data_IF_572781165622
#
_entry.id   IF_572781165622
#
_cell.length_a   1.000
_cell.length_b   1.000
_cell.length_c   1.000
_cell.angle_alpha   90.00
_cell.angle_beta   90.00
_cell.angle_gamma   90.00
#
_symmetry.space_group_name_H-M   'P 1'
#
loop_
_entity.id
_entity.type
_entity.pdbx_description
1 polymer ?
#
# COMPACT_ATOMS: atom_id res chain seq x y z
N UNK A 1 -3.77 13.93 3.74
CA UNK A 1 -3.92 12.60 4.01
C UNK A 1 -5.28 13.20 5.20
N UNK A 2 -6.67 12.50 4.78
CA UNK A 2 -8.04 13.39 5.31
C UNK A 2 -7.61 12.76 7.27
N UNK A 3 -7.62 13.05 8.08
CA UNK A 3 -7.69 12.65 9.29
C UNK A 3 -9.37 12.89 9.70
N UNK A 4 -10.01 12.05 10.72
CA UNK A 4 -11.16 11.72 10.87
C UNK A 4 -11.32 12.42 12.44
N UNK A 5 -12.55 12.50 12.58
CA UNK A 5 -12.83 13.02 14.33
C UNK A 5 -13.74 11.53 15.04
N UNK A 6 -13.48 11.45 15.96
CA UNK A 6 -14.43 10.76 16.99
C UNK A 6 -15.03 11.19 18.06
N UNK A 7 -16.24 10.80 18.06
CA UNK A 7 -17.23 10.99 19.23
C UNK A 7 -17.13 9.81 20.11
N UNK A 8 -16.76 9.52 21.34
CA UNK A 8 -17.38 8.40 22.29
C UNK A 8 -18.66 9.01 23.25
N UNK A 9 -19.58 8.13 22.64
CA UNK A 9 -20.83 7.98 23.61
C UNK A 9 -21.07 6.93 24.68
N UNK A 10 -21.20 7.03 26.19
CA UNK A 10 -21.69 6.02 26.94
C UNK A 10 -22.22 6.68 28.35
N UNK A 11 -22.90 5.94 29.64
CA UNK A 11 -23.19 6.95 30.29
C UNK A 11 -22.09 7.07 31.33
N UNK A 12 -21.89 8.66 31.73
CA UNK A 12 -21.20 9.28 32.28
C UNK A 12 -20.39 9.07 33.76
N UNK A 13 -21.03 8.61 34.36
CA UNK A 13 -21.10 7.96 35.72
C UNK A 13 -20.71 6.76 35.34
N UNK A 14 -21.03 5.74 35.62
CA UNK A 14 -20.44 4.40 34.77
C UNK A 14 -19.35 4.28 34.38
N UNK A 15 -18.94 4.73 33.16
CA UNK A 15 -18.62 4.38 31.74
C UNK A 15 -17.15 5.66 31.83
N UNK A 16 -16.86 5.99 32.85
CA UNK A 16 -16.20 7.20 33.09
C UNK A 16 -14.51 6.25 32.94
N UNK A 17 -14.34 5.76 33.09
CA UNK A 17 -12.73 5.00 33.01
C UNK A 17 -12.77 4.37 31.86
N UNK A 18 -13.76 3.92 31.32
CA UNK A 18 -14.06 2.94 29.69
C UNK A 18 -13.32 4.47 28.75
N UNK A 19 -14.04 5.27 29.07
CA UNK A 19 -14.51 6.35 27.78
C UNK A 19 -12.77 7.27 27.89
N UNK A 20 -11.86 7.50 29.29
CA UNK A 20 -11.06 8.17 29.23
C UNK A 20 -9.76 6.98 28.57
N UNK A 21 -9.66 5.66 28.74
CA UNK A 21 -8.69 4.92 28.77
C UNK A 21 -8.90 4.59 26.93
N UNK A 22 -9.84 4.29 26.49
CA UNK A 22 -10.47 4.61 24.64
C UNK A 22 -9.57 6.17 24.35
N UNK A 23 -10.15 7.07 24.78
CA UNK A 23 -9.52 8.38 24.45
C UNK A 23 -7.57 8.18 24.65
N UNK A 24 -7.62 8.36 25.76
CA UNK A 24 -5.82 8.11 25.78
C UNK A 24 -5.18 7.42 24.65
N UNK A 25 -5.57 5.67 24.78
CA UNK A 25 -5.20 4.62 23.60
C UNK A 25 -5.48 5.49 22.32
N UNK A 26 -6.54 6.24 22.07
CA UNK A 26 -6.04 6.33 20.54
C UNK A 26 -5.73 7.40 20.18
N UNK A 27 -5.33 8.48 21.17
CA UNK A 27 -4.79 9.60 20.65
C UNK A 27 -2.72 9.33 21.17
N UNK A 28 -2.36 7.98 22.01
CA UNK A 28 -1.03 7.81 22.20
C UNK A 28 -0.76 6.43 20.93
N UNK A 29 -1.67 5.80 20.51
CA UNK A 29 -1.39 4.55 19.60
C UNK A 29 -0.80 5.17 18.34
N UNK A 30 0.69 4.85 17.71
CA UNK A 30 1.58 5.27 16.77
C UNK A 30 1.30 4.80 15.86
N UNK A 31 -0.17 4.46 15.24
CA UNK A 31 -0.96 4.17 13.94
C UNK A 31 -2.00 4.86 14.04
N UNK A 32 -3.25 5.38 15.02
CA UNK A 32 -4.28 5.80 14.81
C UNK A 32 -3.87 7.19 15.09
N UNK A 33 -3.76 7.50 15.56
CA UNK A 33 -2.79 9.37 15.68
C UNK A 33 -2.44 9.47 15.01
N UNK A 34 -2.29 9.43 13.86
CA UNK A 34 -1.88 9.60 12.30
C UNK A 34 -3.23 9.61 11.26
N UNK A 35 -4.39 9.27 12.03
CA UNK A 35 -5.30 8.87 11.31
C UNK A 35 -6.38 10.13 12.10
N UNK A 36 -6.60 9.97 13.02
CA UNK A 36 -7.48 10.70 14.13
C UNK A 36 -7.03 12.09 14.36
N UNK A 37 -7.77 12.90 14.06
CA UNK A 37 -7.74 14.10 14.42
C UNK A 37 -7.70 14.73 15.73
N UNK A 38 -9.30 14.76 16.60
CA UNK A 38 -9.68 14.65 17.55
C UNK A 38 -10.81 13.85 18.17
N UNK A 39 -10.74 13.52 19.72
CA UNK A 39 -11.42 12.19 20.27
C UNK A 39 -12.36 13.15 21.48
N UNK A 40 -13.96 13.07 20.58
CA UNK A 40 -14.38 14.05 21.52
C UNK A 40 -15.12 13.49 22.96
N UNK A 41 -14.86 13.46 24.15
CA UNK A 41 -15.60 13.09 25.45
C UNK A 41 -16.37 14.70 25.90
N UNK A 42 -17.77 14.31 26.09
CA UNK A 42 -19.06 15.28 26.53
C UNK A 42 -17.80 16.31 27.94
N UNK A 43 -17.00 15.53 28.50
CA UNK A 43 -16.40 15.74 30.26
C UNK A 43 -15.18 16.90 29.62
N UNK A 44 -14.94 17.05 28.47
CA UNK A 44 -13.91 17.61 28.02
C UNK A 44 -13.98 19.11 27.92
N UNK A 45 -15.26 19.38 27.90
CA UNK A 45 -15.81 20.36 27.24
C UNK A 45 -16.16 21.62 28.50
N UNK A 46 -15.06 23.19 28.54
CA UNK A 46 -15.28 23.98 28.90
C UNK A 46 -16.62 24.61 29.71
N UNK A 47 -17.23 24.92 30.90
CA UNK A 47 -18.06 25.82 31.17
C UNK A 47 -18.41 26.86 30.61
N UNK A 48 -19.95 26.76 29.58
CA UNK A 48 -20.08 27.74 29.10
C UNK A 48 -21.66 27.79 29.19
N UNK A 49 -22.25 28.83 27.88
CA UNK A 49 -23.38 29.55 28.16
C UNK A 49 -24.39 28.73 26.90
N UNK A 50 -24.05 27.57 26.92
CA UNK A 50 -24.92 26.95 25.62
C UNK A 50 -25.67 25.74 26.80
N UNK A 51 -26.60 25.04 25.86
CA UNK A 51 -27.49 23.77 26.52
C UNK A 51 -26.59 22.60 25.84
N UNK A 52 -26.42 21.87 27.14
CA UNK A 52 -25.64 20.79 26.65
C UNK A 52 -26.23 19.44 25.69
N UNK A 53 -27.58 19.68 25.31
CA UNK A 53 -28.26 18.63 24.27
C UNK A 53 -27.47 19.46 22.85
N UNK A 54 -27.46 20.65 22.88
CA UNK A 54 -27.00 21.32 21.00
C UNK A 54 -25.89 20.85 21.49
N UNK A 55 -24.49 21.12 22.12
CA UNK A 55 -23.30 20.55 22.52
C UNK A 55 -23.27 19.57 21.69
N UNK A 56 -24.05 18.70 22.31
CA UNK A 56 -23.50 16.75 22.42
C UNK A 56 -24.00 16.47 20.60
N UNK A 57 -25.84 16.66 20.52
CA UNK A 57 -25.40 16.47 19.18
C UNK A 57 -24.46 17.35 17.91
N UNK A 58 -24.35 18.82 18.09
CA UNK A 58 -23.45 18.96 17.43
C UNK A 58 -22.21 18.38 16.75
N UNK A 59 -21.57 18.27 18.27
CA UNK A 59 -20.10 16.77 17.88
C UNK A 59 -20.34 15.69 17.34
N UNK A 60 -21.76 15.16 17.28
CA UNK A 60 -21.91 14.22 16.98
C UNK A 60 -21.76 14.08 15.57
N UNK A 61 -23.10 15.12 15.12
CA UNK A 61 -23.05 15.56 13.80
C UNK A 61 -21.44 15.84 12.82
N UNK A 62 -20.93 16.35 13.42
CA UNK A 62 -19.52 16.99 12.99
C UNK A 62 -18.59 15.94 13.17
N UNK A 63 -18.95 14.69 13.72
CA UNK A 63 -18.06 13.30 13.81
C UNK A 63 -17.78 12.85 12.59
N UNK A 64 -16.74 11.95 12.34
CA UNK A 64 -16.43 10.66 11.60
C UNK A 64 -17.69 9.53 11.83
N UNK A 65 -16.43 9.11 12.64
CA UNK A 65 -16.91 7.77 13.64
C UNK A 65 -17.61 7.99 15.07
N UNK A 66 -18.22 7.14 15.17
CA UNK A 66 -19.55 7.43 16.37
C UNK A 66 -18.89 6.09 17.72
N UNK A 67 -18.50 6.00 18.73
CA UNK A 67 -18.26 5.17 19.25
C UNK A 67 -19.18 5.10 20.59
N UNK A 68 -19.87 4.12 20.61
CA UNK A 68 -21.16 3.96 21.68
C UNK A 68 -20.41 2.45 22.63
N UNK A 69 -20.12 3.23 24.27
CA UNK A 69 -20.14 1.98 25.01
C UNK A 69 -21.44 1.79 25.78
N UNK A 70 -21.74 0.99 26.10
CA UNK A 70 -23.48 0.75 26.36
C UNK A 70 -23.29 -0.12 27.67
N UNK A 71 -23.36 0.78 28.85
CA UNK A 71 -23.19 -0.18 30.49
C UNK A 71 -24.54 -0.52 30.62
N UNK A 72 -24.54 -1.20 32.11
CA UNK A 72 -25.66 -1.80 32.61
C UNK A 72 -26.60 -0.36 32.60
N UNK A 73 -26.27 0.93 33.32
CA UNK A 73 -27.11 2.02 33.61
C UNK A 73 -27.56 2.59 32.53
N UNK A 74 -29.20 2.91 32.48
CA UNK A 74 -29.36 3.78 31.24
C UNK A 74 -28.89 5.26 30.93
N UNK A 75 -29.02 5.85 32.26
CA UNK A 75 -28.45 7.23 32.78
C UNK A 75 -29.40 7.76 33.18
N UNK A 76 -29.64 9.63 33.39
CA UNK A 76 -30.49 10.49 33.42
C UNK A 76 -31.47 10.32 32.25
N UNK A 77 -33.03 11.01 32.51
CA UNK A 77 -33.97 10.82 31.36
C UNK A 77 -34.56 12.64 31.10
N UNK A 78 -34.30 13.05 30.37
CA UNK A 78 -34.93 14.17 29.92
C UNK A 78 -36.80 13.78 30.09
N UNK A 79 -37.53 14.81 29.30
CA UNK A 79 -38.68 15.27 29.42
C UNK A 79 -39.08 13.95 28.62
N UNK A 80 -38.72 13.62 27.16
CA UNK A 80 -39.15 12.65 26.75
C UNK A 80 -38.91 11.22 27.15
N UNK A 81 -37.78 11.24 28.42
CA UNK A 81 -37.82 9.74 28.92
C UNK A 81 -36.75 9.04 28.19
N UNK A 82 -35.80 9.80 27.19
CA UNK A 82 -34.38 8.95 27.02
C UNK A 82 -33.41 10.18 27.44
N UNK A 83 -32.50 8.87 27.10
CA UNK A 83 -30.87 8.96 27.95
C UNK A 83 -30.01 10.04 26.94
N UNK A 84 -29.41 10.74 27.13
CA UNK A 84 -28.48 11.13 26.25
C UNK A 84 -27.37 10.23 25.27
N UNK A 85 -27.55 8.96 26.13
CA UNK A 85 -26.51 8.06 25.45
C UNK A 85 -27.59 7.33 24.20
N UNK A 86 -28.68 7.58 24.31
CA UNK A 86 -29.47 7.41 23.12
C UNK A 86 -30.04 8.01 22.06
N UNK A 87 -30.23 9.31 22.64
CA UNK A 87 -30.33 10.72 21.56
C UNK A 87 -28.87 10.75 21.04
N UNK A 88 -27.91 10.58 20.84
CA UNK A 88 -26.43 10.42 20.54
C UNK A 88 -26.40 9.43 19.30
N UNK A 89 -26.79 8.35 20.27
CA UNK A 89 -27.25 7.03 19.38
C UNK A 89 -28.20 7.40 17.89
N UNK A 90 -29.15 7.40 18.34
CA UNK A 90 -30.50 8.28 17.46
C UNK A 90 -30.17 8.93 16.03
N UNK A 91 -29.57 10.11 16.65
CA UNK A 91 -29.23 11.58 15.71
C UNK A 91 -27.35 11.10 14.89
N UNK A 92 -27.01 9.90 16.13
CA UNK A 92 -25.26 9.45 14.62
C UNK A 92 -26.48 8.42 13.49
N UNK A 93 -27.31 7.72 13.69
CA UNK A 93 -27.95 7.00 13.25
C UNK A 93 -28.45 7.95 11.86
N UNK A 94 -29.29 9.09 11.90
CA UNK A 94 -29.99 9.94 11.41
C UNK A 94 -28.81 10.58 10.41
N UNK A 95 -28.09 10.96 10.60
CA UNK A 95 -27.09 11.76 10.38
C UNK A 95 -25.94 10.67 9.47
N UNK A 96 -26.05 9.23 9.67
CA UNK A 96 -24.94 8.35 8.62
C UNK A 96 -23.69 8.49 9.34
N UNK A 97 -23.79 8.51 10.36
CA UNK A 97 -22.29 8.49 11.17
C UNK A 97 -21.92 7.23 11.46
N UNK A 98 -20.64 6.76 11.10
CA UNK A 98 -20.22 5.34 10.79
C UNK A 98 -20.01 4.75 12.36
N UNK A 99 -20.72 4.05 12.53
CA UNK A 99 -21.02 3.71 14.21
C UNK A 99 -20.48 2.26 15.00
N UNK A 100 -19.91 2.47 15.73
CA UNK A 100 -18.89 1.27 16.68
C UNK A 100 -19.66 0.99 17.62
N UNK A 101 -20.16 0.36 17.93
CA UNK A 101 -20.90 -0.46 19.14
C UNK A 101 -19.80 -1.29 19.79
N UNK A 102 -19.91 -1.22 21.45
CA UNK A 102 -19.40 -2.08 22.46
C UNK A 102 -20.14 -2.00 23.76
N UNK A 103 -20.66 -3.33 24.08
CA UNK A 103 -21.32 -3.89 25.21
C UNK A 103 -20.99 -4.18 26.39
N UNK A 104 -20.68 -3.21 27.58
CA UNK A 104 -19.98 -4.03 29.07
C UNK A 104 -20.71 -5.10 29.26
N UNK A 105 -20.06 -6.60 29.77
CA UNK A 105 -20.85 -7.38 29.67
C UNK A 105 -21.03 -8.85 29.07
N UNK A 106 -20.74 -9.89 29.33
CA UNK A 106 -21.18 -11.23 28.86
C UNK A 106 -22.79 -11.61 29.07
N UNK A 107 -23.71 -10.96 29.12
CA UNK A 107 -25.26 -11.25 29.52
C UNK A 107 -25.86 -9.77 29.49
N UNK A 108 -26.86 -9.63 29.58
CA UNK A 108 -27.86 -8.52 29.84
C UNK A 108 -28.29 -8.32 31.18
N UNK A 109 -28.44 -9.64 32.11
CA UNK A 109 -29.30 -9.61 33.38
C UNK A 109 -28.70 -8.88 33.99
N UNK A 110 -28.51 -8.25 34.13
CA UNK A 110 -28.00 -6.90 35.14
C UNK A 110 -28.39 -5.44 35.10
N UNK A 111 -28.82 -5.63 33.41
CA UNK A 111 -29.10 -4.38 32.36
C UNK A 111 -30.41 -3.82 32.69
N UNK A 112 -30.69 -2.09 32.76
CA UNK A 112 -31.71 -1.71 33.07
C UNK A 112 -32.45 -1.96 31.86
N UNK A 113 -33.68 -1.93 31.57
CA UNK A 113 -34.29 -2.60 30.65
C UNK A 113 -34.71 -1.46 29.69
N UNK A 114 -34.76 -0.05 29.57
CA UNK A 114 -34.61 0.60 28.40
C UNK A 114 -32.97 0.67 27.89
N UNK A 115 -32.12 0.07 28.61
CA UNK A 115 -30.17 0.25 28.28
C UNK A 115 -30.39 -1.59 27.54
N UNK A 116 -31.13 -2.40 28.35
CA UNK A 116 -31.22 -3.24 26.86
C UNK A 116 -31.93 -3.21 25.65
N UNK A 117 -33.22 -2.71 25.48
CA UNK A 117 -34.11 -2.68 24.59
C UNK A 117 -33.14 -1.03 23.37
N UNK A 118 -32.17 -0.84 24.21
CA UNK A 118 -31.06 -0.14 23.45
C UNK A 118 -30.15 -0.97 22.80
N UNK A 119 -29.51 -1.75 23.65
CA UNK A 119 -28.62 -2.84 23.25
C UNK A 119 -29.14 -3.46 22.00
N UNK A 120 -30.36 -3.88 22.18
CA UNK A 120 -31.56 -5.04 21.15
C UNK A 120 -31.75 -3.95 19.67
N UNK A 121 -32.23 -2.89 19.83
CA UNK A 121 -31.96 -1.67 19.27
C UNK A 121 -30.82 -1.68 17.96
N UNK A 122 -29.51 -1.06 18.96
CA UNK A 122 -28.09 -1.13 18.16
C UNK A 122 -28.13 -2.09 17.27
N UNK A 123 -27.89 -3.62 18.24
CA UNK A 123 -27.56 -4.89 17.61
C UNK A 123 -28.13 -5.42 16.12
N UNK A 124 -29.42 -4.96 16.10
CA UNK A 124 -30.46 -5.13 14.58
C UNK A 124 -30.23 -4.41 13.82
N UNK A 125 -29.06 -3.16 14.04
CA UNK A 125 -28.58 -2.39 12.53
C UNK A 125 -27.60 -2.29 12.52
N UNK A 126 -26.62 -2.61 13.38
CA UNK A 126 -25.34 -2.66 13.10
C UNK A 126 -24.45 -4.17 13.54
N UNK A 127 -23.53 -4.31 13.69
CA UNK A 127 -22.58 -5.30 14.44
C UNK A 127 -22.12 -4.85 15.34
N UNK A 128 -22.46 -5.28 16.95
CA UNK A 128 -21.98 -4.90 18.24
C UNK A 128 -20.93 -6.22 18.37
N UNK A 129 -19.42 -5.41 19.67
CA UNK A 129 -19.18 -6.45 20.40
C UNK A 129 -18.92 -6.32 21.87
N UNK A 130 -19.28 -7.53 22.81
CA UNK A 130 -18.73 -7.38 24.19
C UNK A 130 -17.19 -7.32 25.09
N UNK A 131 -17.19 -6.98 25.78
CA UNK A 131 -15.88 -6.58 26.54
C UNK A 131 -16.36 -6.86 27.90
N UNK A 132 -15.24 -7.35 28.77
CA UNK A 132 -15.36 -7.79 30.27
C UNK A 132 -14.77 -6.40 30.96
N UNK A 133 -13.40 -6.14 30.52
CA UNK A 133 -12.67 -5.42 31.33
C UNK A 133 -11.53 -4.30 30.06
N UNK A 134 -11.26 -3.34 30.67
CA UNK A 134 -10.64 -2.07 29.89
C UNK A 134 -9.90 -2.82 28.85
N UNK A 135 -8.70 -3.48 29.33
CA UNK A 135 -7.53 -4.32 27.78
C UNK A 135 -8.64 -5.04 27.22
N UNK A 136 -9.91 -5.44 27.05
CA UNK A 136 -10.84 -6.08 26.37
C UNK A 136 -11.25 -5.05 25.78
N UNK A 137 -11.74 -3.97 25.99
CA UNK A 137 -12.43 -3.00 24.81
C UNK A 137 -11.44 -2.37 24.45
N UNK A 138 -10.35 -1.88 24.96
CA UNK A 138 -9.33 -1.55 23.77
C UNK A 138 -8.91 -2.60 22.91
N UNK A 139 -8.75 -3.80 22.92
CA UNK A 139 -8.68 -4.88 21.78
C UNK A 139 -9.67 -4.79 20.69
N UNK A 140 -10.75 -4.62 21.46
CA UNK A 140 -12.15 -4.16 20.13
C UNK A 140 -12.32 -3.50 19.73
N UNK A 141 -12.13 -1.95 20.54
CA UNK A 141 -12.06 -0.88 19.70
C UNK A 141 -10.90 -1.02 19.03
N UNK A 142 -9.69 -1.40 19.11
CA UNK A 142 -8.55 -0.67 18.26
C UNK A 142 -8.63 -1.88 16.64
N UNK A 143 -9.57 -2.99 16.56
CA UNK A 143 -9.62 -3.82 15.55
C UNK A 143 -10.76 -3.41 14.90
N UNK A 144 -12.26 -2.70 15.37
CA UNK A 144 -12.82 -2.25 14.66
C UNK A 144 -12.26 -0.75 14.03
N UNK A 145 -11.38 0.11 14.79
CA UNK A 145 -10.92 1.15 14.16
C UNK A 145 -10.27 1.37 12.60
N UNK A 146 -9.54 0.02 13.38
CA UNK A 146 -8.31 -0.33 11.70
C UNK A 146 -9.29 -1.33 10.69
N UNK A 147 -10.29 -1.65 11.14
CA UNK A 147 -11.29 -2.08 10.16
C UNK A 147 -12.20 -0.89 9.39
N UNK A 148 -12.31 -0.38 10.11
CA UNK A 148 -13.38 1.02 9.65
C UNK A 148 -11.98 1.76 8.90
N UNK A 149 -10.80 2.21 8.79
CA UNK A 149 -9.66 2.88 8.28
C UNK A 149 -9.58 1.92 7.36
N UNK A 150 -9.49 0.92 7.13
CA UNK A 150 -9.45 -0.23 5.62
C UNK A 150 -10.51 0.05 4.51
N UNK A 151 -11.57 0.18 5.44
CA UNK A 151 -12.90 -0.13 4.35
C UNK A 151 -12.75 1.48 3.74
N UNK A 152 -12.27 2.71 4.62
CA UNK A 152 -12.10 4.04 3.93
C UNK A 152 -10.91 4.27 3.44
N UNK A 153 -10.10 3.04 3.08
CA UNK A 153 -8.96 3.13 2.24
C UNK A 153 -8.24 4.19 2.81
N UNK A 154 -8.13 4.75 4.25
CA UNK A 154 -7.24 5.30 4.89
C UNK A 154 -5.65 4.23 5.22
N UNK A 155 -6.31 3.28 5.81
CA UNK A 155 -5.07 2.33 6.27
C UNK A 155 -5.30 1.08 4.66
N UNK A 156 -4.42 0.87 4.23
CA UNK A 156 -4.30 0.32 2.70
C UNK A 156 -3.73 -1.13 3.18
N UNK A 157 -4.49 -2.55 2.81
CA UNK A 157 -4.08 -3.73 3.44
C UNK A 157 -3.59 -4.43 2.18
N UNK A 158 -4.08 -3.68 0.66
CA UNK A 158 -3.56 -4.14 -0.50
C UNK A 158 -2.19 -3.58 -1.06
N UNK A 159 -1.63 -4.44 -1.34
CA UNK A 159 0.04 -4.07 -2.12
C UNK A 159 -0.43 -2.87 -3.18
N UNK A 160 0.50 -1.72 -3.38
CA UNK A 160 0.63 -0.56 -3.15
C UNK A 160 0.03 -0.96 -5.14
N UNK A 161 0.57 -1.63 -5.36
CA UNK A 161 0.44 -2.18 -6.86
C UNK A 161 -0.70 -2.52 -7.40
N UNK A 162 -1.63 -3.56 -6.32
CA UNK A 162 -2.91 -3.56 -6.30
C UNK A 162 -4.02 -3.03 -6.04
N UNK A 163 -3.80 -1.64 -5.35
CA UNK A 163 -4.53 -0.60 -5.13
C UNK A 163 -5.49 -0.03 -6.47
N UNK A 164 -6.39 0.66 -6.29
CA UNK A 164 -6.96 1.60 -7.62
C UNK A 164 -6.42 2.69 -7.35
N UNK A 165 -5.83 3.27 -8.84
CA UNK A 165 -5.22 4.45 -9.25
C UNK A 165 -6.53 5.17 -9.05
N UNK A 166 -6.20 6.45 -8.24
CA UNK A 166 -6.94 7.14 -8.10
C UNK A 166 -7.47 8.63 -9.11
N UNK A 167 -8.39 8.68 -9.93
CA UNK A 167 -8.45 9.48 -11.18
C UNK A 167 -8.20 8.96 -12.21
N UNK A 168 -7.54 7.95 -12.64
CA UNK A 168 -7.23 7.15 -13.50
C UNK A 168 -8.51 6.21 -13.95
N UNK A 169 -8.85 6.44 -15.53
CA UNK A 169 -9.65 5.46 -15.98
C UNK A 169 -8.95 4.50 -17.19
N UNK A 170 -10.02 3.65 -17.76
CA UNK A 170 -9.44 2.50 -18.69
C UNK A 170 -9.02 3.70 -20.39
N UNK A 171 -9.82 4.97 -20.38
CA UNK A 171 -9.11 5.54 -21.02
C UNK A 171 -7.33 6.20 -21.43
N UNK A 172 -7.30 5.99 -19.80
CA UNK A 172 -5.82 6.33 -19.62
C UNK A 172 -4.80 5.58 -19.83
N UNK A 173 -5.48 4.27 -20.03
CA UNK A 173 -4.40 2.92 -20.83
C UNK A 173 -4.06 3.14 -22.10
N UNK A 174 -2.96 2.86 -22.51
CA UNK A 174 -2.66 2.73 -23.82
C UNK A 174 -2.68 1.15 -24.05
N UNK A 175 -3.68 1.04 -25.15
CA UNK A 175 -3.76 -0.26 -26.17
C UNK A 175 -2.37 -0.34 -26.97
N UNK A 176 -1.80 0.24 -27.38
CA UNK A 176 -0.18 -0.22 -28.15
C UNK A 176 0.31 -1.20 -27.35
N UNK A 177 0.72 -0.42 -25.94
CA UNK A 177 1.56 -1.08 -24.58
C UNK A 177 0.77 -2.42 -24.54
N UNK A 178 -0.26 -2.72 -24.42
CA UNK A 178 -0.36 -3.58 -24.24
C UNK A 178 -1.00 -4.69 -25.03
N UNK A 179 -0.68 -4.11 -26.34
CA UNK A 179 -0.86 -5.42 -27.46
C UNK A 179 0.47 -5.80 -27.93
N UNK A 180 1.37 -4.82 -27.55
CA UNK A 180 3.61 -4.98 -27.83
C UNK A 180 3.39 -6.12 -26.41
N UNK A 181 3.24 -5.81 -25.17
CA UNK A 181 3.34 -6.72 -24.12
C UNK A 181 3.07 -8.40 -24.88
N UNK A 182 1.46 -8.46 -25.28
CA UNK A 182 1.22 -9.43 -25.50
C UNK A 182 1.74 -10.29 -26.51
N UNK A 183 2.01 -9.90 -27.78
CA UNK A 183 3.07 -10.25 -28.89
C UNK A 183 4.50 -10.76 -28.30
N UNK A 184 5.23 -9.88 -27.38
CA UNK A 184 6.12 -10.17 -26.31
C UNK A 184 6.22 -11.23 -26.14
N UNK A 185 5.35 -11.49 -24.95
CA UNK A 185 4.72 -13.14 -24.10
C UNK A 185 4.42 -13.65 -24.44
N UNK A 186 3.93 -13.57 -25.97
CA UNK A 186 3.90 -14.57 -26.42
C UNK A 186 5.20 -15.32 -27.13
N UNK A 187 5.86 -14.64 -28.23
CA UNK A 187 6.94 -14.93 -28.46
C UNK A 187 7.97 -15.31 -27.35
N UNK A 188 7.91 -15.06 -26.08
CA UNK A 188 8.75 -15.61 -24.95
C UNK A 188 8.34 -16.96 -24.65
N UNK A 189 7.34 -17.40 -25.12
CA UNK A 189 6.58 -19.38 -24.67
C UNK A 189 5.77 -18.85 -23.54
N UNK A 190 5.95 -17.60 -22.77
CA UNK A 190 5.61 -17.89 -21.27
C UNK A 190 4.36 -17.16 -21.00
N UNK A 191 3.50 -17.22 -21.99
CA UNK A 191 1.90 -16.67 -21.99
C UNK A 191 0.97 -17.00 -23.22
N UNK A 192 0.11 -17.86 -23.00
CA UNK A 192 -0.62 -18.31 -23.64
C UNK A 192 -1.68 -18.07 -23.76
N UNK A 193 -2.26 -16.65 -24.66
CA UNK A 193 -3.75 -16.43 -23.70
C UNK A 193 -4.82 -17.17 -24.46
N UNK A 194 -5.72 -17.11 -23.74
CA UNK A 194 -6.74 -18.21 -23.77
C UNK A 194 -8.01 -17.27 -23.54
N UNK A 195 -8.37 -17.05 -24.92
CA UNK A 195 -9.34 -15.94 -24.74
C UNK A 195 -9.39 -14.74 -25.50
N UNK A 196 -9.81 -13.50 -25.54
CA UNK A 196 -9.76 -12.68 -26.02
C UNK A 196 -8.03 -11.90 -25.60
N UNK A 197 -8.07 -11.49 -26.85
CA UNK A 197 -6.55 -10.38 -26.76
C UNK A 197 -7.21 -8.89 -26.48
N UNK A 198 -8.50 -8.68 -26.59
CA UNK A 198 -8.93 -7.19 -26.10
C UNK A 198 -7.95 -6.71 -24.90
N UNK A 199 -7.85 -4.93 -25.08
CA UNK A 199 -6.99 -4.76 -23.59
C UNK A 199 -7.81 -4.76 -22.33
N UNK A 200 -9.07 -4.74 -22.44
CA UNK A 200 -9.86 -4.76 -21.17
C UNK A 200 -10.04 -5.80 -20.75
N UNK A 201 -9.75 -7.23 -21.80
CA UNK A 201 -9.79 -8.52 -21.39
C UNK A 201 -8.36 -8.87 -20.82
N UNK A 202 -7.15 -8.38 -21.50
CA UNK A 202 -5.97 -8.81 -20.90
C UNK A 202 -5.53 -8.67 -19.10
N UNK A 203 -6.08 -6.95 -19.18
CA UNK A 203 -6.30 -6.24 -17.66
C UNK A 203 -6.51 -7.22 -16.59
N UNK A 204 -8.02 -7.34 -16.83
CA UNK A 204 -9.18 -8.44 -16.52
C UNK A 204 -8.04 -9.64 -16.00
N UNK A 205 -7.34 -10.28 -16.92
CA UNK A 205 -6.95 -11.39 -16.61
C UNK A 205 -5.45 -11.56 -15.78
N UNK A 206 -4.69 -10.31 -16.20
CA UNK A 206 -4.16 -10.14 -15.02
C UNK A 206 -4.12 -9.15 -13.40
N UNK A 207 -5.31 -9.63 -13.21
CA UNK A 207 -6.01 -8.56 -12.03
C UNK A 207 -5.53 -6.86 -11.87
N UNK A 208 -5.23 -6.57 -13.54
CA UNK A 208 -5.02 -4.94 -13.59
C UNK A 208 -6.27 -4.12 -13.27
N UNK A 209 -7.26 -4.63 -13.39
CA UNK A 209 -8.50 -3.90 -13.14
C UNK A 209 -9.13 -4.50 -11.79
N UNK A 210 -9.53 -3.05 -11.07
CA UNK A 210 -10.58 -3.28 -9.64
C UNK A 210 -12.17 -2.56 -9.56
N UNK A 211 -12.93 -3.38 -9.86
CA UNK A 211 -14.38 -2.51 -9.78
C UNK A 211 -14.31 -2.11 -11.15
N UNK A 212 -13.81 -1.95 -12.41
CA UNK A 212 -13.70 -1.67 -13.62
C UNK A 212 -12.35 -0.64 -13.78
N UNK A 213 -12.23 -0.11 -12.67
CA UNK A 213 -10.75 1.01 -12.56
C UNK A 213 -9.21 0.37 -12.30
N UNK A 214 -8.36 0.69 -13.53
CA UNK A 214 -7.17 0.82 -13.50
C UNK A 214 -6.18 0.61 -12.12
N UNK A 215 -5.69 -0.48 -11.69
CA UNK A 215 -4.58 -0.32 -10.61
C UNK A 215 -3.69 0.50 -10.83
N UNK A 216 -2.99 0.73 -9.78
CA UNK A 216 -1.35 1.19 -9.96
C UNK A 216 -1.08 0.59 -11.04
N UNK A 217 -0.54 -0.95 -10.55
CA UNK A 217 -0.01 -1.52 -11.32
C UNK A 217 -0.24 -1.48 -13.14
N UNK A 218 -1.60 -0.79 -13.48
CA UNK A 218 -2.05 -1.16 -14.66
C UNK A 218 -1.55 -0.20 -15.48
N UNK A 219 -1.47 1.00 -14.42
CA UNK A 219 -1.15 2.62 -15.33
C UNK A 219 0.51 2.57 -15.04
N UNK A 220 1.45 2.19 -13.96
CA UNK A 220 2.93 2.09 -14.70
C UNK A 220 3.13 1.46 -15.17
N UNK A 221 2.78 0.10 -15.48
CA UNK A 221 2.95 -0.88 -16.94
C UNK A 221 2.06 -0.12 -18.50
N UNK A 222 1.11 0.51 -18.44
CA UNK A 222 0.59 0.22 -19.46
C UNK A 222 -0.28 1.56 -19.45
N UNK A 223 -0.27 2.86 -18.80
CA UNK A 223 -0.08 3.69 -18.71
C UNK A 223 0.05 4.49 -20.07
N UNK A 224 -0.99 6.12 -20.77
CA UNK A 224 -0.33 6.87 -21.86
C UNK A 224 0.53 7.69 -20.90
N UNK A 225 0.34 7.89 -19.95
CA UNK A 225 1.22 9.01 -19.29
C UNK A 225 1.05 8.58 -17.69
N UNK A 226 2.31 7.67 -17.24
CA UNK A 226 2.16 7.58 -15.55
C UNK A 226 2.37 8.91 -14.83
N UNK A 227 2.82 9.85 -15.30
CA UNK A 227 3.62 10.79 -14.58
C UNK A 227 2.63 11.57 -14.13
N UNK A 228 1.41 11.64 -14.69
CA UNK A 228 0.24 12.06 -14.41
C UNK A 228 -0.26 11.69 -13.05
N UNK A 229 -0.38 10.65 -12.69
CA UNK A 229 -0.55 9.87 -11.30
C UNK A 229 0.51 9.55 -10.35
N UNK A 230 1.78 9.32 -10.54
CA UNK A 230 2.83 9.06 -9.77
C UNK A 230 4.12 10.15 -10.57
N UNK A 231 4.50 11.04 -9.44
CA UNK A 231 5.85 11.97 -9.54
C UNK A 231 6.69 11.79 -9.35
N UNK A 232 6.84 10.62 -8.58
CA UNK A 232 8.50 9.92 -7.91
C UNK A 232 8.38 8.61 -8.62
N UNK A 233 7.37 8.02 -9.56
CA UNK A 233 8.02 6.70 -10.59
C UNK A 233 9.44 7.10 -11.56
N UNK A 234 10.51 7.16 -10.97
CA UNK A 234 11.57 7.78 -11.93
C UNK A 234 12.62 6.53 -11.84
N UNK A 235 13.92 6.26 -12.82
CA UNK A 235 15.05 5.82 -12.20
C UNK A 235 16.11 6.36 -13.17
N UNK A 236 16.75 7.20 -11.86
CA UNK A 236 18.19 7.96 -12.12
C UNK A 236 19.15 7.19 -12.46
N UNK A 237 19.78 7.42 -13.55
CA UNK A 237 21.05 7.06 -14.49
C UNK A 237 22.29 7.82 -14.08
N UNK A 238 23.15 7.67 -13.30
CA UNK A 238 24.50 8.11 -13.18
C UNK A 238 25.88 7.79 -14.05
N UNK A 239 26.60 8.44 -14.59
CA UNK A 239 27.69 7.91 -14.98
C UNK A 239 29.54 9.20 -13.95
N UNK A 240 29.83 8.22 -13.64
CA UNK A 240 31.08 9.24 -12.97
C UNK A 240 32.30 8.11 -13.62
N UNK A 241 33.62 9.12 -13.93
CA UNK A 241 34.98 8.43 -14.34
C UNK A 241 35.79 7.82 -12.90
N UNK A 242 35.46 8.11 -12.26
CA UNK A 242 36.06 7.74 -10.75
C UNK A 242 35.62 6.97 -10.09
N UNK A 243 35.63 6.61 -8.71
CA UNK A 243 35.23 5.51 -8.31
C UNK A 243 34.27 6.17 -6.69
N UNK A 244 33.99 7.40 -6.88
CA UNK A 244 32.95 7.93 -5.83
C UNK A 244 32.12 9.13 -6.61
N UNK A 245 31.44 9.57 -5.81
CA UNK A 245 29.95 10.64 -6.57
C UNK A 245 30.38 11.88 -6.02
N UNK A 246 31.57 12.36 -7.57
CA UNK A 246 31.98 13.63 -7.02
C UNK A 246 31.63 14.52 -8.40
N UNK A 247 31.97 16.06 -8.29
CA UNK A 247 31.56 16.67 -9.75
C UNK A 247 32.73 16.38 -10.52
N UNK A 248 33.11 17.02 -11.49
CA UNK A 248 32.08 16.97 -12.53
C UNK A 248 31.25 15.38 -12.48
N UNK A 249 30.20 15.37 -13.03
CA UNK A 249 28.95 14.28 -13.16
C UNK A 249 30.04 13.90 -14.82
N UNK A 250 29.84 12.88 -15.29
CA UNK A 250 29.95 12.75 -16.92
C UNK A 250 29.01 12.61 -17.56
N UNK A 251 27.71 11.70 -16.71
CA UNK A 251 26.60 11.68 -17.38
C UNK A 251 25.60 11.52 -16.52
N UNK A 252 24.62 12.43 -16.61
CA UNK A 252 23.10 11.89 -15.64
C UNK A 252 22.09 11.92 -16.70
N UNK A 253 21.08 11.13 -16.54
CA UNK A 253 19.50 11.25 -17.14
C UNK A 253 18.77 10.35 -16.70
N UNK A 254 17.39 11.46 -15.69
CA UNK A 254 16.48 10.08 -15.36
C UNK A 254 15.79 9.63 -16.63
N UNK A 255 14.80 8.85 -16.44
CA UNK A 255 13.99 8.03 -17.24
C UNK A 255 12.78 7.85 -16.41
N UNK A 256 11.42 8.25 -17.21
CA UNK A 256 10.57 8.72 -16.54
C UNK A 256 8.84 7.99 -17.59
N UNK A 257 8.68 7.43 -17.12
CA UNK A 257 7.28 6.98 -18.49
C UNK A 257 6.97 5.67 -17.92
N UNK A 258 6.62 4.64 -18.85
CA UNK A 258 6.25 3.24 -18.28
C UNK A 258 7.58 2.45 -17.80
N UNK A 259 6.81 1.30 -16.96
CA UNK A 259 8.39 1.05 -16.05
C UNK A 259 8.74 -0.10 -17.08
N UNK A 260 8.35 -0.85 -18.46
CA UNK A 260 8.70 -1.56 -18.80
C UNK A 260 9.81 -0.85 -19.96
N UNK A 261 9.70 0.44 -20.57
CA UNK A 261 10.36 1.11 -21.31
C UNK A 261 11.23 2.07 -20.05
N UNK A 262 11.52 2.42 -19.50
CA UNK A 262 12.28 3.00 -18.33
C UNK A 262 13.11 1.93 -17.69
N UNK A 263 12.74 0.76 -17.84
CA UNK A 263 13.72 -0.50 -17.69
C UNK A 263 14.71 -0.59 -18.61
N UNK A 264 14.04 -0.86 -19.97
CA UNK A 264 14.87 -0.61 -21.25
C UNK A 264 15.68 0.91 -21.55
N UNK A 265 15.41 1.43 -21.47
CA UNK A 265 16.26 2.82 -21.22
C UNK A 265 17.17 2.94 -20.34
N UNK A 266 17.58 2.22 -19.01
CA UNK A 266 17.86 2.47 -17.98
C UNK A 266 19.12 1.13 -18.18
N UNK A 267 18.55 0.10 -18.80
CA UNK A 267 19.89 -0.71 -19.26
C UNK A 267 20.48 -0.12 -20.45
N UNK A 268 19.95 0.14 -21.71
CA UNK A 268 20.67 0.99 -22.81
C UNK A 268 21.67 1.70 -22.56
N UNK A 269 21.34 2.66 -21.19
CA UNK A 269 22.09 3.91 -20.79
C UNK A 269 23.61 3.17 -20.20
N UNK A 270 23.72 2.11 -19.33
CA UNK A 270 24.57 1.04 -18.52
C UNK A 270 25.11 0.76 -20.03
N UNK A 271 24.56 -0.30 -20.99
CA UNK A 271 25.47 -0.91 -22.16
C UNK A 271 25.98 -0.02 -22.99
N UNK A 272 25.58 1.10 -23.28
CA UNK A 272 26.27 2.61 -23.94
C UNK A 272 27.51 3.47 -23.26
N UNK A 273 28.20 2.93 -21.74
CA UNK A 273 28.91 3.17 -21.33
C UNK A 273 29.68 2.29 -20.86
N UNK A 274 29.50 1.13 -20.71
CA UNK A 274 30.72 0.01 -20.16
C UNK A 274 31.44 -0.41 -21.94
N UNK A 275 32.35 -0.93 -21.75
CA UNK A 275 33.33 -1.22 -22.71
C UNK A 275 32.54 -2.75 -23.13
N UNK A 276 32.32 -3.26 -24.09
CA UNK A 276 32.45 -3.44 -25.35
C UNK A 276 33.60 -4.91 -25.94
N UNK A 277 33.48 -6.10 -25.82
CA UNK A 277 34.45 -6.43 -26.97
C UNK A 277 33.53 -7.37 -27.96
N UNK A 278 33.91 -7.40 -29.57
CA UNK A 278 33.17 -7.61 -30.35
C UNK A 278 34.57 -8.96 -30.71
N UNK A 279 33.44 -10.38 -30.22
CA UNK A 279 34.56 -11.25 -30.88
C UNK A 279 35.16 -11.71 -32.14
N UNK A 280 35.57 -12.89 -32.41
CA UNK A 280 35.78 -13.28 -33.97
C UNK A 280 34.62 -13.83 -34.75
N UNK A 281 34.36 -14.25 -35.56
CA UNK A 281 33.49 -14.44 -36.53
C UNK A 281 33.78 -16.09 -36.67
N UNK A 282 34.54 -16.85 -36.15
CA UNK A 282 35.22 -18.02 -36.19
C UNK A 282 34.25 -19.28 -35.77
N UNK A 283 32.94 -18.95 -35.45
CA UNK A 283 32.08 -20.04 -34.96
C UNK A 283 30.48 -19.37 -35.20
N UNK A 284 30.46 -18.58 -35.72
CA UNK A 284 28.92 -17.68 -36.23
C UNK A 284 29.03 -16.49 -37.40
N UNK A 285 27.80 -16.44 -38.34
CA UNK A 285 28.14 -15.03 -39.06
C UNK A 285 28.03 -14.10 -38.70
N UNK A 286 27.39 -14.04 -37.55
CA UNK A 286 27.85 -12.50 -36.59
C UNK A 286 28.81 -12.87 -35.22
N UNK A 287 29.57 -12.17 -35.34
CA UNK A 287 30.57 -11.67 -34.30
C UNK A 287 30.01 -11.80 -33.08
N UNK A 288 30.27 -12.55 -32.10
CA UNK A 288 29.37 -12.51 -30.95
C UNK A 288 30.19 -11.26 -29.98
N UNK A 289 29.04 -10.29 -29.65
CA UNK A 289 29.68 -8.93 -28.49
C UNK A 289 29.71 -9.22 -27.11
N UNK A 290 30.34 -9.40 -26.55
CA UNK A 290 30.41 -9.53 -24.89
C UNK A 290 30.33 -7.88 -24.30
N UNK A 291 29.51 -7.98 -23.24
CA UNK A 291 30.35 -6.56 -22.22
C UNK A 291 30.77 -6.69 -21.10
N UNK A 292 31.88 -5.68 -20.62
CA UNK A 292 32.67 -6.05 -19.60
C UNK A 292 31.71 -6.37 -18.29
N UNK A 293 30.48 -6.15 -18.30
CA UNK A 293 29.15 -6.54 -17.58
C UNK A 293 27.57 -7.30 -18.35
N UNK A 294 27.76 -8.67 -18.04
CA UNK A 294 26.71 -9.29 -18.85
C UNK A 294 25.74 -8.46 -18.65
N UNK A 295 25.29 -8.66 -20.17
CA UNK A 295 23.35 -7.86 -19.66
C UNK A 295 22.43 -8.54 -19.13
N UNK A 296 22.40 -9.28 -18.83
CA UNK A 296 21.51 -10.31 -18.16
C UNK A 296 21.76 -10.18 -16.44
N UNK A 297 23.17 -9.73 -16.16
CA UNK A 297 23.34 -9.32 -14.70
C UNK A 297 22.48 -7.74 -14.63
N UNK A 298 23.18 -6.60 -15.68
CA UNK A 298 22.47 -5.31 -16.04
C UNK A 298 20.98 -5.68 -15.40
N UNK A 299 20.21 -6.26 -16.59
CA UNK A 299 18.84 -6.16 -16.77
C UNK A 299 17.81 -6.99 -15.40
N UNK A 300 18.84 -7.80 -14.67
CA UNK A 300 18.12 -8.94 -13.80
C UNK A 300 18.42 -7.12 -12.54
N UNK A 301 19.02 -6.99 -12.02
CA UNK A 301 19.84 -5.84 -11.01
C UNK A 301 18.61 -4.47 -11.37
N UNK A 302 18.41 -4.20 -12.39
CA UNK A 302 17.71 -3.20 -12.33
C UNK A 302 15.93 -3.09 -12.71
N UNK A 303 16.08 -4.76 -13.05
CA UNK A 303 14.78 -5.14 -12.97
C UNK A 303 13.88 -5.80 -11.56
N UNK A 304 15.20 -6.39 -10.86
CA UNK A 304 14.95 -6.38 -9.33
C UNK A 304 14.37 -4.62 -8.64
N UNK A 305 15.18 -3.97 -8.87
CA UNK A 305 15.12 -2.53 -8.01
C UNK A 305 13.46 -2.29 -8.35
N UNK A 306 13.57 -2.42 -9.89
CA UNK A 306 11.88 -1.72 -10.21
C UNK A 306 10.89 -3.00 -9.85
N UNK A 307 10.80 -3.93 -9.97
CA UNK A 307 9.58 -4.96 -9.17
C UNK A 307 9.78 -4.90 -7.50
N UNK A 308 10.88 -4.55 -7.04
CA UNK A 308 10.77 -4.41 -5.42
C UNK A 308 10.41 -3.29 -5.04
N UNK A 309 10.50 -1.99 -5.76
CA UNK A 309 10.90 -0.67 -5.45
C UNK A 309 9.24 -0.65 -3.98
N UNK A 310 9.54 -0.15 -3.27
CA UNK A 310 8.72 1.20 -2.30
C UNK A 310 7.87 1.94 -2.81
N UNK A 311 6.90 1.80 -3.73
CA UNK A 311 6.47 2.52 -4.58
C UNK A 311 5.69 3.95 -3.60
N UNK A 312 5.33 3.69 -2.51
CA UNK A 312 5.24 4.71 -1.38
C UNK A 312 6.14 5.59 -1.12
N UNK A 313 7.49 5.56 -1.10
CA UNK A 313 8.57 5.90 -1.09
C UNK A 313 8.84 7.53 -2.12
N UNK A 314 9.22 8.74 -1.47
CA UNK A 314 9.30 9.68 -2.26
C UNK A 314 10.70 9.41 -3.37
N UNK A 315 11.68 8.66 -3.15
CA UNK A 315 13.06 8.17 -3.53
C UNK A 315 12.25 7.55 -4.92
N UNK A 316 13.33 7.63 -5.66
CA UNK A 316 13.99 7.14 -7.09
C UNK A 316 14.53 6.04 -7.44
N UNK A 317 14.55 4.97 -8.24
CA UNK A 317 15.68 3.89 -7.68
C UNK A 317 16.59 4.47 -8.74
N UNK A 318 18.07 4.37 -8.40
CA UNK A 318 19.27 4.83 -9.06
C UNK A 318 20.30 4.02 -9.14
N UNK A 319 20.51 4.20 -10.89
CA UNK A 319 21.28 3.18 -11.47
C UNK A 319 23.13 3.98 -11.85
N UNK A 320 23.67 3.58 -10.71
CA UNK A 320 25.08 4.29 -10.51
C UNK A 320 25.88 3.84 -11.19
N UNK A 321 27.10 3.88 -12.36
CA UNK A 321 28.22 3.39 -13.02
C UNK A 321 29.55 4.33 -12.99
N UNK A 322 29.89 3.37 -11.89
CA UNK A 322 31.84 4.11 -11.63
C UNK A 322 32.29 3.45 -12.70
N UNK A 323 34.09 4.17 -12.67
CA UNK A 323 35.32 3.36 -13.54
C UNK A 323 35.18 2.21 -12.82
N UNK A 324 34.97 1.33 -11.47
CA UNK A 324 35.48 0.26 -10.93
C UNK A 324 34.40 -0.74 -10.80
N UNK A 325 32.89 -0.39 -11.33
CA UNK A 325 31.31 -0.87 -10.57
C UNK A 325 30.82 -0.25 -10.77
N UNK A 326 29.29 -1.23 -10.77
CA UNK A 326 27.88 -1.02 -10.85
C UNK A 326 26.95 -0.77 -9.64
N UNK A 327 26.57 0.20 -9.07
CA UNK A 327 25.68 0.32 -7.95
C UNK A 327 23.85 0.28 -8.70
N UNK A 328 23.01 -0.22 -7.79
CA UNK A 328 21.50 -0.07 -8.32
C UNK A 328 21.06 0.12 -6.95
N UNK A 329 20.85 1.32 -6.39
CA UNK A 329 19.73 1.75 -5.47
C UNK A 329 18.78 2.07 -5.29
N UNK A 330 17.73 1.10 -4.53
CA UNK A 330 16.44 0.76 -4.59
C UNK A 330 15.68 1.72 -2.88
N UNK A 331 14.68 2.50 -3.27
CA UNK A 331 13.94 2.71 -1.85
C UNK A 331 12.99 1.15 -1.44
N UNK A 332 12.86 1.20 -0.11
CA UNK A 332 12.36 0.01 0.33
C UNK A 332 13.73 -0.73 1.18
N UNK A 333 12.80 -1.83 2.38
CA UNK A 333 13.56 -2.64 2.52
C UNK A 333 13.08 -3.98 1.85
N UNK A 334 13.82 -5.09 2.10
CA UNK A 334 13.89 -6.50 1.94
C UNK A 334 12.51 -6.90 2.33
N UNK A 335 11.55 -7.80 1.80
CA UNK A 335 10.25 -8.63 2.37
C UNK A 335 10.92 -9.39 3.56
N UNK A 336 10.08 -9.29 4.15
CA UNK A 336 9.95 -10.01 6.23
C UNK A 336 10.07 -11.36 5.66
N UNK A 337 11.29 -12.11 6.16
CA UNK A 337 12.07 -13.22 6.30
C UNK A 337 13.21 -13.23 5.08
N UNK A 338 13.49 -12.51 4.20
CA UNK A 338 14.74 -12.62 3.38
C UNK A 338 16.09 -11.36 4.06
N UNK A 339 17.08 -11.85 3.69
CA UNK A 339 18.40 -11.13 4.83
C UNK A 339 18.97 -11.68 2.91
N UNK A 340 20.11 -10.50 3.26
CA UNK A 340 21.42 -10.38 2.55
C UNK A 340 21.70 -12.04 2.20
N UNK A 341 22.15 -13.04 3.52
CA UNK A 341 22.54 -13.82 2.75
C UNK A 341 22.06 -14.77 2.27
N UNK A 342 20.39 -14.86 2.64
CA UNK A 342 19.60 -16.02 1.88
C UNK A 342 19.55 -15.32 0.18
N UNK A 343 19.61 -14.21 -0.15
CA UNK A 343 20.09 -14.00 -1.58
C UNK A 343 21.02 -14.73 -2.42
N UNK A 344 21.64 -15.27 -1.53
CA UNK A 344 23.05 -15.90 -1.84
C UNK A 344 22.79 -17.45 -2.16
N UNK A 345 21.35 -17.89 -1.60
CA UNK A 345 20.90 -19.06 -1.90
C UNK A 345 19.45 -19.27 -2.52
N UNK A 346 19.15 -20.53 -3.33
CA UNK A 346 17.93 -20.59 -3.40
C UNK A 346 16.91 -20.18 -2.47
N UNK A 347 15.97 -19.12 -3.31
CA UNK A 347 14.79 -18.70 -2.17
C UNK A 347 13.63 -18.88 -2.85
N UNK A 348 12.05 -18.90 -2.35
CA UNK A 348 10.99 -18.48 -3.26
C UNK A 348 11.02 -17.30 -3.16
N UNK A 349 10.04 -16.63 -4.63
CA UNK A 349 9.79 -15.65 -4.90
C UNK A 349 9.05 -15.30 -3.93
N UNK A 350 9.20 -13.68 -3.81
CA UNK A 350 8.54 -12.81 -2.50
C UNK A 350 8.33 -11.20 -2.60
N UNK A 351 7.86 -11.00 -4.30
CA UNK A 351 7.71 -9.90 -4.85
C UNK A 351 6.78 -8.60 -3.67
N UNK A 352 7.76 -7.57 -3.89
CA UNK A 352 6.70 -6.62 -2.99
C UNK A 352 5.62 -6.18 -3.90
N UNK A 353 5.62 -5.81 -5.07
CA UNK A 353 4.64 -5.73 -6.07
C UNK A 353 4.31 -6.67 -7.00
N UNK A 354 3.26 -7.72 -6.43
CA UNK A 354 3.34 -8.75 -7.67
C UNK A 354 2.65 -8.92 -8.69
N UNK A 355 1.39 -7.67 -9.23
CA UNK A 355 1.15 -7.48 -10.16
C UNK A 355 2.09 -6.20 -11.41
N UNK A 356 2.80 -5.86 -10.60
CA UNK A 356 3.94 -5.71 -11.75
C UNK A 356 4.99 -6.75 -11.85
N UNK A 357 5.76 -7.85 -10.93
CA UNK A 357 6.55 -8.88 -11.24
C UNK A 357 6.15 -9.76 -11.88
N UNK A 358 4.25 -10.09 -12.39
CA UNK A 358 3.76 -10.97 -13.03
C UNK A 358 3.64 -10.77 -14.43
N UNK A 359 3.67 -9.66 -15.35
CA UNK A 359 3.65 -9.02 -16.37
C UNK A 359 5.36 -9.16 -16.35
N UNK A 360 6.18 -8.42 -15.87
CA UNK A 360 7.56 -8.62 -16.46
C UNK A 360 8.08 -9.99 -16.38
N UNK A 361 7.96 -11.23 -15.64
CA UNK A 361 7.86 -12.53 -16.12
C UNK A 361 7.62 -12.71 -17.20
N UNK A 362 6.22 -12.39 -17.69
CA UNK A 362 5.78 -12.70 -19.05
C UNK A 362 6.30 -12.30 -20.58
N UNK A 363 7.26 -11.41 -20.12
CA UNK A 363 8.19 -10.31 -21.02
C UNK A 363 9.43 -11.05 -21.12
N UNK A 364 9.47 -12.03 -20.02
CA UNK A 364 11.23 -12.48 -19.40
C UNK A 364 12.30 -11.48 -19.13
N UNK A 365 11.59 -10.80 -18.50
CA UNK A 365 12.60 -9.74 -17.74
C UNK A 365 13.05 -10.25 -16.05
N UNK A 366 11.82 -11.27 -15.67
CA UNK A 366 12.24 -11.69 -14.18
C UNK A 366 11.90 -13.05 -14.47
N UNK A 367 12.81 -14.45 -13.81
CA UNK A 367 12.95 -15.61 -13.62
C UNK A 367 11.70 -15.91 -12.63
N UNK A 368 11.16 -16.54 -12.28
CA UNK A 368 10.15 -16.90 -10.65
C UNK A 368 10.58 -18.14 -10.25
N UNK A 369 11.85 -18.89 -10.49
CA UNK A 369 12.30 -19.47 -10.11
C UNK A 369 12.94 -19.09 -8.11
N UNK A 370 13.16 -18.20 -8.68
CA UNK A 370 13.83 -17.39 -7.01
C UNK A 370 15.37 -17.55 -7.51
N UNK A 371 15.71 -17.81 -8.58
CA UNK A 371 17.12 -17.72 -9.41
C UNK A 371 17.72 -16.74 -9.56
N UNK A 372 17.41 -15.78 -9.96
CA UNK A 372 17.73 -14.39 -10.53
C UNK A 372 18.93 -13.91 -9.82
N UNK A 373 19.07 -14.20 -8.28
CA UNK A 373 19.75 -12.93 -7.78
C UNK A 373 21.47 -14.66 -7.93
N UNK A 374 21.08 -15.63 -7.73
CA UNK A 374 22.21 -16.82 -7.94
C UNK A 374 22.78 -17.22 -9.29
N UNK A 375 21.82 -16.75 -10.74
CA UNK A 375 22.15 -16.28 -11.84
C UNK A 375 22.83 -15.35 -12.00
N UNK A 376 22.63 -14.51 -11.16
CA UNK A 376 23.57 -13.17 -11.31
C UNK A 376 24.71 -13.27 -10.76
N UNK A 377 25.01 -14.19 -9.74
CA UNK A 377 26.62 -14.35 -8.99
C UNK A 377 27.07 -15.32 -9.86
N UNK A 378 26.46 -16.30 -10.45
CA UNK A 378 27.34 -17.27 -11.83
C UNK A 378 27.18 -16.55 -12.73
N UNK A 379 27.04 -15.84 -13.51
CA UNK A 379 27.20 -15.21 -14.54
C UNK A 379 28.32 -14.04 -14.55
N UNK A 380 28.27 -13.58 -13.21
CA UNK A 380 29.20 -12.27 -13.02
C UNK A 380 30.98 -13.62 -12.62
N UNK A 381 30.78 -14.50 -11.64
CA UNK A 381 31.86 -15.36 -12.06
C UNK A 381 32.37 -15.83 -13.56
N UNK A 382 31.50 -16.33 -14.67
CA UNK A 382 31.55 -16.46 -15.62
C UNK A 382 32.43 -16.01 -16.24
N UNK A 383 32.30 -14.64 -16.08
CA UNK A 383 32.46 -13.12 -16.73
C UNK A 383 33.86 -12.59 -16.36
N UNK A 384 34.58 -13.37 -14.73
CA UNK A 384 35.73 -13.16 -14.54
C UNK A 384 35.37 -11.99 -13.35
N UNK A 385 34.11 -11.62 -13.35
CA UNK A 385 34.01 -10.36 -12.13
C UNK A 385 33.87 -10.87 -11.07
N UNK A 386 33.81 -9.37 -9.80
CA UNK A 386 33.40 -10.33 -8.46
C UNK A 386 31.86 -10.33 -8.29
N UNK A 387 31.57 -11.32 -7.55
CA UNK A 387 30.35 -11.67 -6.75
C UNK A 387 30.05 -9.99 -6.53
N UNK A 388 28.40 -10.16 -7.05
CA UNK A 388 27.29 -8.59 -6.35
C UNK A 388 27.45 -8.89 -4.68
N UNK A 389 26.98 -8.08 -4.29
CA UNK A 389 27.39 -7.55 -3.05
C UNK A 389 25.73 -6.92 -2.48
#
# INVERSE_FOLDING_TARGET
>A
MKRYKIFISGVQKELKKERRAIKEFILNDPLLRRFISKVFLFEDIPAGDRKPDDIYLSEVEGCDIYIAILGNEYGWKNEAGKSPTELEFEHATKTHRERLIFVKGDDDRARASEMADLVRRAGSQVTRRRFLDIPGLIREVYASLVECLERRGAIRSTPFDGSICQGATIRDIDNKAIADFVETSETTGRLKIKGSRAPKAVLQNFNLLREGSPTNAAMLLFGKDPRRFFNNVQVHCFHFHGTVKQKPIASQQPYEGRLIEVIDEAVEFVLGKIDRRVGTRAQSVQAPVTFEIPRPVILEAIVNAVAHRDYRSNGFVQVILFSDRMEVWNPGELPPGLTPELLREPHGPIPRNPLIAEPLYRINYVEKAGTGTTDMIADCRKAGLPEPD
#
